data_IF_894039780529
#
_entry.id   IF_894039780529
#
_cell.length_a   1.000
_cell.length_b   1.000
_cell.length_c   1.000
_cell.angle_alpha   90.00
_cell.angle_beta   90.00
_cell.angle_gamma   90.00
#
_symmetry.space_group_name_H-M   'P 1'
#
loop_
_entity.id
_entity.type
_entity.pdbx_description
1 polymer ?
#
# COMPACT_ATOMS: atom_id res chain seq x y z
N UNK A 1 24.53 -5.36 21.28
CA UNK A 1 24.84 -4.21 22.01
C UNK A 1 23.89 -4.65 23.42
N UNK A 2 25.07 -4.86 24.12
CA UNK A 2 24.03 -5.83 25.39
C UNK A 2 23.18 -4.64 26.55
N UNK A 3 22.38 -4.82 26.47
CA UNK A 3 21.57 -4.05 27.65
C UNK A 3 22.30 -4.12 28.90
N UNK A 4 23.09 -3.07 29.52
CA UNK A 4 23.97 -3.30 30.87
C UNK A 4 22.82 -4.24 31.99
N UNK A 5 21.40 -3.61 32.41
CA UNK A 5 20.66 -3.55 33.55
C UNK A 5 20.03 -5.60 33.13
N UNK A 6 20.04 -5.93 32.12
CA UNK A 6 19.23 -7.11 32.18
C UNK A 6 19.68 -8.39 31.91
N UNK A 7 21.18 -8.20 31.04
CA UNK A 7 22.07 -9.62 30.77
C UNK A 7 21.52 -9.69 29.50
N UNK A 8 20.63 -9.73 29.02
CA UNK A 8 19.87 -10.37 27.53
C UNK A 8 20.26 -9.85 26.57
N UNK A 9 21.20 -10.46 25.78
CA UNK A 9 20.91 -10.53 24.23
C UNK A 9 19.97 -9.61 23.56
N UNK A 10 19.71 -8.82 23.10
CA UNK A 10 18.84 -7.83 22.53
C UNK A 10 17.62 -8.85 22.17
N UNK A 11 15.99 -8.48 21.99
CA UNK A 11 15.18 -9.39 21.99
C UNK A 11 15.35 -10.74 21.05
N UNK A 12 15.70 -10.47 20.13
CA UNK A 12 15.65 -11.85 18.89
C UNK A 12 16.84 -12.80 19.73
N UNK A 13 16.67 -13.54 20.91
CA UNK A 13 16.88 -14.65 21.12
C UNK A 13 16.46 -16.13 20.81
N UNK A 14 17.15 -17.19 20.16
CA UNK A 14 16.81 -18.21 19.83
C UNK A 14 15.46 -18.57 21.14
N UNK A 15 15.38 -18.99 22.06
CA UNK A 15 14.37 -18.64 23.46
C UNK A 15 13.35 -17.40 23.36
N UNK A 16 13.35 -16.21 22.95
CA UNK A 16 12.35 -15.57 22.85
C UNK A 16 11.72 -15.45 21.61
N UNK A 17 11.89 -16.38 20.42
CA UNK A 17 11.66 -15.85 18.99
C UNK A 17 9.87 -16.48 19.08
N UNK A 18 9.54 -17.94 19.69
CA UNK A 18 8.82 -18.45 20.01
C UNK A 18 7.58 -16.90 20.52
N UNK A 19 7.85 -16.64 21.64
CA UNK A 19 7.66 -15.47 22.57
C UNK A 19 7.15 -14.14 21.78
N UNK A 20 7.81 -13.97 20.67
CA UNK A 20 8.21 -12.61 19.75
C UNK A 20 6.97 -13.33 18.88
N UNK A 21 7.14 -14.90 18.05
CA UNK A 21 6.15 -14.16 17.07
C UNK A 21 5.01 -14.63 17.47
N UNK A 22 4.69 -15.16 18.69
CA UNK A 22 3.22 -15.34 19.42
C UNK A 22 2.31 -14.31 20.26
N UNK A 23 3.59 -13.03 20.32
CA UNK A 23 2.82 -11.91 20.57
C UNK A 23 2.50 -11.29 18.99
N UNK A 24 3.04 -11.30 18.01
CA UNK A 24 2.95 -10.93 16.44
C UNK A 24 1.67 -11.14 16.20
N UNK A 25 1.73 -12.85 16.42
CA UNK A 25 0.29 -13.40 15.86
C UNK A 25 -0.90 -12.86 16.35
N UNK A 26 -0.69 -12.59 17.96
CA UNK A 26 -1.80 -12.29 18.46
C UNK A 26 -2.30 -10.66 18.33
N UNK A 27 -1.07 -9.81 18.56
CA UNK A 27 -1.40 -8.55 17.76
C UNK A 27 -2.23 -8.38 16.23
N UNK A 28 -1.39 -9.32 15.68
CA UNK A 28 -2.19 -9.31 13.98
C UNK A 28 -3.54 -9.73 13.80
N UNK A 29 -4.07 -10.42 14.80
CA UNK A 29 -5.37 -10.96 15.21
C UNK A 29 -6.01 -9.80 16.00
N UNK A 30 -5.73 -9.04 16.46
CA UNK A 30 -6.92 -7.93 17.01
C UNK A 30 -7.64 -7.26 15.86
N UNK A 31 -8.30 -6.50 16.23
CA UNK A 31 -9.34 -5.53 15.58
C UNK A 31 -8.07 -4.21 15.09
N UNK A 32 -7.32 -3.95 15.82
CA UNK A 32 -6.54 -2.71 15.17
C UNK A 32 -5.19 -3.32 14.50
N UNK A 33 -4.93 -4.52 14.62
CA UNK A 33 -3.60 -5.38 14.18
C UNK A 33 -4.06 -5.34 12.23
N UNK A 34 -5.29 -6.31 12.21
CA UNK A 34 -6.26 -6.20 11.20
C UNK A 34 -6.49 -4.98 10.10
N UNK A 35 -6.78 -3.53 11.02
CA UNK A 35 -6.97 -2.81 10.64
C UNK A 35 -5.66 -1.70 10.20
N UNK A 36 -4.54 -2.09 10.55
CA UNK A 36 -3.12 -1.38 10.24
C UNK A 36 -2.71 -2.20 8.98
N UNK A 37 -2.88 -3.60 8.88
CA UNK A 37 -2.76 -4.37 8.03
C UNK A 37 -3.17 -3.78 6.86
N UNK A 38 -4.68 -3.55 7.09
CA UNK A 38 -5.59 -3.24 5.67
C UNK A 38 -4.83 -1.91 5.38
N UNK A 39 -4.42 -0.68 6.66
CA UNK A 39 -3.92 0.57 5.91
C UNK A 39 -2.73 0.06 5.32
N UNK A 40 -1.62 -0.77 5.45
CA UNK A 40 -0.34 -0.95 4.89
C UNK A 40 -0.48 -1.40 3.38
N UNK A 41 -1.75 -2.18 2.51
CA UNK A 41 -1.94 -2.46 1.77
C UNK A 41 -2.51 -1.58 0.99
N UNK A 42 -3.71 -0.26 1.57
CA UNK A 42 -3.93 0.52 1.01
C UNK A 42 -2.72 1.53 0.62
N UNK A 43 -1.99 1.65 1.42
CA UNK A 43 -0.67 2.62 1.03
C UNK A 43 0.46 2.25 0.18
N UNK A 44 0.32 0.67 0.33
CA UNK A 44 0.87 0.07 -1.07
C UNK A 44 -0.04 0.64 -2.47
N UNK A 45 -1.58 0.26 -2.96
CA UNK A 45 -2.08 0.69 -3.45
C UNK A 45 -2.25 1.91 -4.13
N UNK A 46 -2.07 2.97 -3.07
CA UNK A 46 -2.37 4.34 -3.28
C UNK A 46 -0.80 4.71 -3.55
N UNK A 47 1.22 4.26 -3.52
CA UNK A 47 1.72 4.67 -4.35
C UNK A 47 2.00 4.41 -5.43
N UNK A 48 1.25 3.24 -5.96
CA UNK A 48 1.48 2.22 -6.93
C UNK A 48 0.20 3.21 -8.13
N UNK A 49 -0.66 3.79 -7.65
CA UNK A 49 -1.90 4.18 -8.30
C UNK A 49 -2.50 3.34 -8.62
N UNK A 50 -2.85 2.31 -7.70
CA UNK A 50 -3.66 0.67 -8.33
C UNK A 50 -4.51 0.98 -7.60
N UNK A 51 -4.83 2.07 -6.71
CA UNK A 51 -6.39 2.22 -5.52
C UNK A 51 -6.99 3.15 -6.33
N UNK A 52 -8.47 3.02 -6.00
CA UNK A 52 -10.06 4.19 -6.48
C UNK A 52 -9.87 5.22 -5.93
N UNK A 53 -10.72 6.11 -6.04
CA UNK A 53 -10.97 7.55 -5.38
C UNK A 53 -11.33 6.69 -4.34
N UNK A 54 -12.42 6.00 -4.01
CA UNK A 54 -13.19 5.38 -3.05
C UNK A 54 -12.26 4.47 -1.85
N UNK A 55 -11.83 3.93 -2.50
CA UNK A 55 -10.50 3.12 -1.54
C UNK A 55 -10.31 4.03 -0.94
N UNK A 56 -9.24 5.39 -1.52
CA UNK A 56 -8.22 6.15 -1.17
C UNK A 56 -9.33 7.17 -0.25
N UNK A 57 -10.55 6.52 0.08
CA UNK A 57 -11.33 7.60 1.01
C UNK A 57 -11.66 6.84 2.11
N UNK A 58 -11.41 5.70 1.92
CA UNK A 58 -11.62 4.65 3.35
C UNK A 58 -10.19 4.84 3.52
N UNK A 59 -8.97 4.71 2.61
CA UNK A 59 -7.55 4.81 3.49
C UNK A 59 -7.74 5.93 4.57
N UNK A 60 -7.89 7.41 4.05
CA UNK A 60 -7.65 8.56 4.68
C UNK A 60 -8.65 8.29 6.04
N UNK A 61 -9.74 7.82 6.26
CA UNK A 61 -10.64 7.27 7.14
C UNK A 61 -10.67 6.37 7.96
N UNK A 62 -10.01 5.04 7.62
CA UNK A 62 -9.32 3.82 8.67
C UNK A 62 -7.81 4.70 9.09
N UNK A 63 -6.87 5.49 8.54
CA UNK A 63 -5.77 6.01 9.38
C UNK A 63 -6.38 6.60 10.64
N UNK A 64 -7.25 7.68 10.79
CA UNK A 64 -7.63 8.35 11.27
C UNK A 64 -9.07 7.40 12.64
N UNK A 65 -9.47 6.14 12.00
CA UNK A 65 -10.16 5.69 12.91
C UNK A 65 -8.96 4.58 13.81
N UNK A 66 -8.06 4.81 13.20
CA UNK A 66 -6.71 3.79 13.72
C UNK A 66 -5.83 4.75 15.09
N UNK A 67 -5.86 6.13 14.56
CA UNK A 67 -5.48 7.36 15.67
C UNK A 67 -6.54 7.05 16.83
N UNK A 68 -7.73 7.06 16.67
CA UNK A 68 -9.05 7.76 17.59
C UNK A 68 -9.42 6.14 18.37
N UNK A 69 -8.61 4.68 17.81
CA UNK A 69 -8.25 3.69 18.65
C UNK A 69 -9.90 3.28 18.31
N UNK A 70 -11.19 3.89 17.67
CA UNK A 70 -12.40 3.54 17.50
C UNK A 70 -12.43 1.59 16.82
N UNK A 71 -12.57 1.06 17.45
CA UNK A 71 -12.75 -0.61 17.00
C UNK A 71 -13.56 -0.88 16.23
N UNK A 72 -15.47 -0.45 16.36
CA UNK A 72 -16.07 -0.41 15.84
C UNK A 72 -16.04 -0.56 14.44
N UNK A 73 -15.33 0.76 14.17
CA UNK A 73 -15.30 1.46 12.74
C UNK A 73 -14.33 1.04 11.97
N UNK A 74 -13.18 0.47 13.14
CA UNK A 74 -12.26 -0.25 12.29
C UNK A 74 -13.02 -1.71 11.65
N UNK A 75 -13.56 -2.77 12.48
CA UNK A 75 -14.18 -3.59 12.16
C UNK A 75 -15.20 -3.40 10.57
N UNK A 76 -16.19 -2.37 10.61
CA UNK A 76 -16.89 -1.96 9.50
C UNK A 76 -15.99 -1.90 8.36
N UNK A 77 -14.84 -1.03 8.12
CA UNK A 77 -13.86 -0.81 7.53
C UNK A 77 -13.12 -1.77 7.13
N UNK A 78 -12.71 -2.61 7.68
CA UNK A 78 -12.48 -3.74 6.99
C UNK A 78 -13.02 -4.68 6.60
N UNK A 79 -13.92 -5.26 7.67
CA UNK A 79 -15.06 -5.72 6.54
C UNK A 79 -15.20 -5.46 5.00
N UNK A 80 -15.85 -4.08 4.91
CA UNK A 80 -15.91 -3.32 3.88
C UNK A 80 -14.82 -3.42 2.61
N UNK A 81 -13.66 -3.98 2.81
CA UNK A 81 -12.65 -3.86 2.21
C UNK A 81 -11.86 -5.43 2.26
N UNK A 82 -12.82 -6.13 2.82
CA UNK A 82 -11.98 -7.87 2.85
C UNK A 82 -11.89 -8.58 1.34
N UNK A 83 -11.86 -7.99 0.23
CA UNK A 83 -11.02 -8.04 -0.67
C UNK A 83 -9.86 -7.91 -0.80
N UNK A 84 -9.39 -6.54 -0.31
CA UNK A 84 -8.23 -6.22 -0.32
C UNK A 84 -7.35 -6.71 0.69
N UNK A 85 -8.25 -7.51 1.92
CA UNK A 85 -7.24 -8.12 2.75
C UNK A 85 -7.01 -9.56 2.13
N UNK A 86 -7.98 -10.03 1.39
CA UNK A 86 -7.39 -11.35 0.71
C UNK A 86 -6.27 -11.21 -0.38
N UNK A 87 -6.10 -10.03 -0.68
CA UNK A 87 -5.29 -9.72 -2.56
C UNK A 87 -4.07 -11.20 -1.82
N UNK A 88 -4.07 -11.59 -2.74
CA UNK A 88 -2.34 -12.73 -2.33
C UNK A 88 -0.91 -11.54 -1.70
N UNK A 89 -0.05 -12.36 -0.67
CA UNK A 89 1.10 -11.49 -0.93
C UNK A 89 2.04 -11.95 -2.02
N UNK A 90 3.17 -11.04 -2.31
CA UNK A 90 3.79 -11.00 -3.83
C UNK A 90 4.90 -11.94 -4.05
N UNK A 91 5.18 -12.24 -2.36
CA UNK A 91 6.34 -13.29 -2.53
C UNK A 91 7.64 -13.27 -2.67
N UNK A 92 7.50 -11.76 -2.90
CA UNK A 92 9.08 -11.49 -3.49
C UNK A 92 8.91 -10.79 -4.81
N UNK A 93 7.81 -10.66 -5.55
CA UNK A 93 7.30 -10.46 -6.75
C UNK A 93 6.40 -9.28 -6.46
N UNK A 94 7.60 -7.52 -6.66
CA UNK A 94 6.54 -6.47 -6.02
C UNK A 94 5.53 -5.96 -7.21
N UNK A 95 6.74 -6.45 -8.49
CA UNK A 95 6.47 -5.56 -9.87
C UNK A 95 4.86 -6.19 -10.69
N UNK A 96 5.31 -7.61 -10.15
CA UNK A 96 4.48 -8.60 -10.85
C UNK A 96 3.09 -8.39 -10.14
N UNK A 97 3.06 -7.96 -8.77
CA UNK A 97 1.58 -7.97 -8.04
C UNK A 97 1.07 -6.61 -8.20
N UNK A 98 2.10 -5.63 -8.31
CA UNK A 98 1.74 -4.35 -8.93
C UNK A 98 0.98 -4.34 -10.41
N UNK A 99 1.38 -4.93 -10.92
CA UNK A 99 0.81 -4.78 -12.52
C UNK A 99 -0.30 -5.61 -12.12
N UNK A 100 -0.73 -7.02 -11.49
CA UNK A 100 -1.40 -7.87 -11.13
C UNK A 100 -2.66 -7.04 -10.63
N UNK A 101 -2.23 -6.07 -9.65
CA UNK A 101 -3.45 -4.77 -9.02
C UNK A 101 -3.81 -4.01 -9.81
N UNK A 102 -2.93 -3.62 -10.60
CA UNK A 102 -3.49 -2.67 -11.78
C UNK A 102 -4.34 -2.88 -13.07
N UNK A 103 -4.24 -4.35 -13.41
CA UNK A 103 -5.18 -4.99 -14.60
C UNK A 103 -6.15 -5.10 -13.89
N UNK A 104 -6.30 -5.88 -12.52
CA UNK A 104 -8.25 -5.83 -11.92
C UNK A 104 -8.48 -4.78 -11.41
N UNK A 105 -7.80 -3.45 -11.07
CA UNK A 105 -8.77 -2.47 -10.41
C UNK A 105 -9.44 -2.07 -11.77
N UNK A 106 -10.66 -1.67 -11.30
CA UNK A 106 -11.43 -1.34 -12.32
C UNK A 106 -11.35 0.24 -12.27
N UNK A 107 -10.98 0.75 -11.45
CA UNK A 107 -10.89 2.58 -11.96
C UNK A 107 -10.06 3.08 -11.02
N UNK A 108 -8.49 2.38 -11.23
CA UNK A 108 -7.27 2.92 -10.89
C UNK A 108 -7.11 4.34 -11.06
N UNK A 109 -6.64 5.10 -9.97
CA UNK A 109 -6.27 6.70 -10.21
C UNK A 109 -5.21 6.88 -10.88
N UNK A 110 -3.80 5.42 -11.25
CA UNK A 110 -2.97 5.96 -12.54
C UNK A 110 -3.68 6.08 -13.89
N UNK A 111 -5.08 5.83 -13.67
CA UNK A 111 -5.43 5.77 -15.17
C UNK A 111 -5.89 7.39 -16.05
N UNK A 112 -5.89 8.12 -14.50
CA UNK A 112 -6.69 9.45 -15.25
C UNK A 112 -5.40 10.01 -15.23
N UNK A 113 -4.29 9.45 -15.50
CA UNK A 113 -2.97 9.81 -16.51
C UNK A 113 -2.66 9.57 -17.54
N UNK A 114 -3.62 9.01 -18.25
CA UNK A 114 -3.77 8.06 -19.54
C UNK A 114 -3.85 9.38 -20.65
N UNK A 115 -3.44 9.88 -21.65
CA UNK A 115 -4.10 10.97 -22.98
C UNK A 115 -5.22 10.10 -22.81
N UNK A 116 -5.84 9.10 -23.29
CA UNK A 116 -7.44 8.85 -23.76
C UNK A 116 -7.16 7.05 -23.05
N UNK A 117 -8.77 7.05 -23.13
CA UNK A 117 -9.53 5.48 -22.57
C UNK A 117 -9.00 4.51 -23.42
N UNK A 118 -8.32 4.66 -24.62
CA UNK A 118 -8.07 3.71 -25.94
C UNK A 118 -6.65 3.66 -25.21
N UNK A 119 -5.78 4.41 -25.33
CA UNK A 119 -4.41 4.31 -24.87
C UNK A 119 -4.19 3.37 -23.43
N UNK A 120 -5.17 3.68 -22.50
CA UNK A 120 -5.19 3.17 -21.18
C UNK A 120 -5.58 1.33 -21.67
N UNK A 121 -6.63 1.63 -22.47
CA UNK A 121 -7.23 -0.04 -22.73
C UNK A 121 -6.30 -0.85 -23.39
N UNK A 122 -5.30 -0.89 -24.38
CA UNK A 122 -3.92 -1.26 -25.06
C UNK A 122 -3.08 -1.15 -24.03
N UNK A 123 -2.73 -0.30 -23.20
CA UNK A 123 -1.73 -0.60 -22.28
C UNK A 123 -2.09 -2.29 -21.20
N UNK A 124 -3.18 -1.68 -20.64
CA UNK A 124 -3.62 -2.95 -19.76
C UNK A 124 -4.00 -4.10 -20.51
N UNK A 125 -4.40 -4.07 -21.75
CA UNK A 125 -4.25 -5.30 -22.51
C UNK A 125 -2.71 -6.37 -22.85
N UNK A 126 -2.12 -5.48 -22.79
CA UNK A 126 -0.68 -6.06 -23.22
C UNK A 126 -0.17 -5.53 -21.41
N UNK A 127 -0.54 -5.04 -20.38
CA UNK A 127 0.00 -5.98 -19.36
C UNK A 127 -0.78 -6.69 -18.37
N UNK A 128 -2.20 -7.30 -19.22
CA UNK A 128 -2.75 -8.66 -18.49
C UNK A 128 -1.79 -9.55 -19.24
N UNK A 129 -1.23 -9.64 -20.61
CA UNK A 129 -0.71 -10.59 -21.21
C UNK A 129 0.83 -11.17 -20.78
N UNK A 130 1.54 -9.79 -19.90
CA UNK A 130 2.46 -10.39 -19.10
C UNK A 130 2.43 -10.87 -17.72
N UNK A 131 1.41 -10.59 -16.97
CA UNK A 131 1.03 -10.88 -16.19
C UNK A 131 0.35 -12.65 -15.85
N UNK A 132 -0.02 -13.07 -17.15
CA UNK A 132 -0.67 -14.38 -17.48
C UNK A 132 0.34 -15.30 -17.50
N UNK A 133 1.40 -14.77 -18.62
CA UNK A 133 2.66 -15.47 -18.83
C UNK A 133 3.91 -15.55 -17.13
N UNK A 134 3.36 -14.44 -16.36
CA UNK A 134 4.75 -14.58 -15.28
C UNK A 134 5.99 -13.84 -15.67
N UNK A 135 6.18 -13.28 -17.03
CA UNK A 135 7.24 -12.54 -17.10
C UNK A 135 7.54 -11.30 -16.81
N UNK A 136 8.39 -11.76 -15.90
CA UNK A 136 9.27 -10.82 -15.51
C UNK A 136 10.31 -10.04 -15.86
N UNK A 137 10.94 -10.31 -16.97
CA UNK A 137 11.85 -9.55 -17.56
C UNK A 137 10.86 -8.72 -18.33
N UNK A 138 10.40 -9.08 -19.02
CA UNK A 138 8.82 -8.25 -19.98
C UNK A 138 8.15 -7.11 -19.16
N UNK A 139 7.70 -7.36 -17.74
CA UNK A 139 7.37 -6.78 -16.88
C UNK A 139 8.24 -5.11 -16.53
N UNK A 140 9.73 -5.92 -16.30
CA UNK A 140 10.42 -4.87 -15.55
C UNK A 140 10.37 -3.83 -16.86
N UNK A 141 10.60 -4.27 -18.23
CA UNK A 141 11.05 -3.55 -19.72
C UNK A 141 9.37 -2.41 -19.33
N UNK A 142 8.06 -2.87 -19.33
CA UNK A 142 6.89 -2.18 -19.08
C UNK A 142 6.95 -0.93 -18.52
N UNK A 143 7.51 -1.86 -17.18
CA UNK A 143 7.58 -0.74 -16.26
C UNK A 143 8.51 0.97 -16.19
N UNK A 144 9.56 0.27 -16.81
CA UNK A 144 10.80 1.42 -17.36
C UNK A 144 10.82 2.32 -18.74
N UNK A 145 9.33 1.42 -19.59
CA UNK A 145 9.15 1.67 -20.47
C UNK A 145 7.50 2.68 -20.49
N UNK A 146 7.39 3.04 -21.58
CA UNK A 146 6.22 4.15 -22.32
C UNK A 146 4.92 2.72 -22.26
N UNK A 147 3.61 3.14 -21.94
CA UNK A 147 3.22 4.28 -21.42
C UNK A 147 3.47 4.23 -19.74
N UNK A 148 3.28 3.34 -19.40
CA UNK A 148 3.84 3.33 -17.51
C UNK A 148 4.68 3.80 -16.94
N UNK A 149 5.86 3.95 -17.61
CA UNK A 149 6.71 5.53 -16.49
C UNK A 149 6.10 6.48 -16.78
N UNK A 150 5.24 7.01 -17.92
CA UNK A 150 4.76 8.64 -18.15
C UNK A 150 3.66 8.38 -17.16
N UNK A 151 2.86 7.28 -16.96
CA UNK A 151 1.73 7.40 -16.41
C UNK A 151 2.27 7.66 -14.46
N UNK A 152 3.32 6.61 -14.25
CA UNK A 152 3.52 7.09 -12.88
C UNK A 152 4.70 8.18 -12.38
N UNK A 153 5.21 8.46 -13.31
CA UNK A 153 5.56 10.32 -13.22
C UNK A 153 4.17 11.32 -12.85
N UNK A 154 3.48 10.86 -14.11
CA UNK A 154 2.49 12.38 -13.96
C UNK A 154 1.43 12.25 -12.70
N UNK A 155 1.64 10.73 -12.29
CA UNK A 155 0.54 10.37 -11.20
C UNK A 155 1.19 11.21 -9.69
N UNK A 156 2.51 10.77 -9.71
CA UNK A 156 3.53 11.54 -8.29
C UNK A 156 3.47 12.69 -8.23
N UNK A 157 3.81 13.28 -9.60
CA UNK A 157 3.50 15.03 -9.96
C UNK A 157 2.32 15.42 -9.82
N UNK A 158 0.98 14.64 -9.61
CA UNK A 158 -0.26 15.19 -9.30
C UNK A 158 -0.63 15.22 -7.76
N UNK A 159 0.24 13.59 -7.10
CA UNK A 159 0.10 13.65 -5.53
C UNK A 159 1.20 14.74 -4.89
N UNK A 160 2.25 15.23 -5.65
CA UNK A 160 3.43 15.99 -4.72
C UNK A 160 2.24 17.37 -5.26
N UNK A 161 1.57 18.36 -6.14
CA UNK A 161 1.13 19.07 -6.20
C UNK A 161 -0.52 19.19 -5.37
N UNK A 162 -0.61 18.07 -5.19
CA UNK A 162 -2.37 18.39 -4.15
C UNK A 162 -1.33 18.25 -2.20
N UNK A 163 -0.19 17.57 -2.27
CA UNK A 163 0.49 17.12 -1.01
C UNK A 163 1.13 18.90 -0.56
N UNK A 164 2.19 19.58 -1.38
CA UNK A 164 2.91 20.62 -1.76
C UNK A 164 1.98 21.96 -1.35
N UNK A 165 0.73 21.97 -1.17
CA UNK A 165 -0.23 22.70 -0.47
C UNK A 165 0.30 22.60 1.73
N UNK A 166 0.81 22.24 1.50
CA UNK A 166 1.95 21.54 3.18
C UNK A 166 2.69 20.76 3.27
N UNK A 167 3.98 21.46 3.24
CA UNK A 167 5.31 21.01 3.28
C UNK A 167 5.09 19.68 4.33
N UNK A 168 5.52 18.25 3.65
CA UNK A 168 5.59 17.34 4.00
C UNK A 168 6.90 16.39 3.05
N UNK A 169 7.84 15.74 3.95
CA UNK A 169 8.34 14.56 3.92
C UNK A 169 7.42 13.21 3.29
N UNK A 170 7.95 12.59 2.66
CA UNK A 170 7.15 11.42 1.72
C UNK A 170 6.42 10.49 2.97
N UNK A 171 5.50 10.52 3.36
CA UNK A 171 4.36 10.25 4.41
C UNK A 171 2.84 10.34 3.97
N UNK A 172 2.12 9.11 3.60
CA UNK A 172 1.15 8.86 3.26
C UNK A 172 0.18 9.45 3.55
N UNK A 173 0.38 10.14 4.58
CA UNK A 173 -0.96 11.41 5.18
C UNK A 173 -0.10 12.91 5.52
N UNK A 174 -0.81 13.63 5.37
CA UNK A 174 -0.50 15.24 6.12
C UNK A 174 -0.71 15.01 7.66
N UNK A 175 0.37 15.04 8.16
CA UNK A 175 0.34 15.21 9.48
C UNK A 175 0.94 16.78 9.48
N UNK A 176 -0.16 17.29 9.78
CA UNK A 176 -0.14 18.97 10.89
C UNK A 176 0.73 18.49 12.41
N UNK A 177 2.14 19.07 12.54
CA UNK A 177 2.80 19.13 13.55
C UNK A 177 2.12 20.46 14.36
N UNK A 178 1.81 20.30 15.28
CA UNK A 178 2.18 21.98 15.89
C UNK A 178 3.80 22.18 16.71
N UNK A 179 4.01 23.19 15.92
CA UNK A 179 5.57 23.61 16.38
C UNK A 179 4.81 24.74 17.79
N UNK A 180 5.25 24.23 18.81
CA UNK A 180 5.23 24.53 19.78
C UNK A 180 6.63 25.60 19.43
N UNK A 181 6.37 27.07 20.02
CA UNK A 181 7.01 27.95 20.15
C UNK A 181 7.70 27.69 21.34
#
# INVERSE_FOLDING_TARGET
>A
YMDSDSGMHGPYTEENIPRILQSRDTAAKSVRGRGVHLLVRLDTMFFEGTISSVENGMREQLFNTLLQQNEEEIRSIVTKLDYIMNIPCEFGLPLAGQAKRLTVAETPLLKECAESTYEWALFISRLRTQVSKMDEAALVEEYDGEPWHTYRKKYRDNLQRELLKGYTRQVSFQVQYKTTM
#
